data_IF_141696945945
#
_entry.id   IF_141696945945
#
_cell.length_a   1.000
_cell.length_b   1.000
_cell.length_c   1.000
_cell.angle_alpha   90.00
_cell.angle_beta   90.00
_cell.angle_gamma   90.00
#
_symmetry.space_group_name_H-M   'P 1'
#
loop_
_entity.id
_entity.type
_entity.pdbx_description
1 polymer ?
#
# COMPACT_ATOMS: atom_id res chain seq x y z
N UNK A 1 41.28 -34.34 8.77
CA UNK A 1 40.31 -32.40 8.93
C UNK A 1 38.60 -32.88 8.53
N UNK A 2 38.19 -32.85 9.91
CA UNK A 2 36.73 -33.23 10.10
C UNK A 2 36.13 -32.42 9.42
N UNK A 3 35.35 -33.13 8.64
CA UNK A 3 34.17 -32.49 7.94
C UNK A 3 33.13 -31.38 9.07
N UNK A 4 33.16 -31.78 10.36
CA UNK A 4 32.49 -30.71 11.10
C UNK A 4 33.01 -28.99 11.22
N UNK A 5 34.02 -29.13 11.11
CA UNK A 5 34.99 -28.12 10.83
C UNK A 5 34.77 -26.95 9.85
N UNK A 6 34.60 -27.29 8.92
CA UNK A 6 33.81 -26.82 7.32
C UNK A 6 32.50 -26.72 7.30
N UNK A 7 31.70 -27.02 7.88
CA UNK A 7 30.49 -26.40 7.86
C UNK A 7 30.29 -25.36 8.95
N UNK A 8 31.23 -25.08 10.44
CA UNK A 8 30.83 -24.36 11.20
C UNK A 8 31.37 -22.89 10.51
N UNK A 9 32.74 -23.13 9.93
CA UNK A 9 33.28 -22.07 9.24
C UNK A 9 32.34 -21.28 7.73
N UNK A 10 31.68 -22.39 7.40
CA UNK A 10 30.82 -21.47 6.31
C UNK A 10 29.35 -21.43 7.08
N UNK A 11 29.17 -21.38 8.28
CA UNK A 11 28.17 -20.64 8.62
C UNK A 11 28.36 -18.92 9.71
N UNK A 12 29.45 -19.08 9.91
CA UNK A 12 30.53 -17.55 10.81
C UNK A 12 30.49 -16.83 9.48
N UNK A 13 30.81 -17.27 8.38
CA UNK A 13 30.86 -16.33 6.90
C UNK A 13 29.39 -15.79 6.43
N UNK A 14 28.55 -16.20 6.99
CA UNK A 14 27.07 -16.05 5.87
C UNK A 14 26.71 -14.81 7.09
N UNK A 15 27.14 -15.03 8.24
CA UNK A 15 26.35 -14.10 9.28
C UNK A 15 26.94 -12.75 9.00
N UNK A 16 27.94 -12.33 8.72
CA UNK A 16 28.91 -11.48 8.21
C UNK A 16 28.49 -10.55 7.40
N UNK A 17 27.86 -10.95 6.13
CA UNK A 17 27.79 -10.20 5.02
C UNK A 17 25.94 -9.62 5.45
N UNK A 18 25.44 -9.73 6.33
CA UNK A 18 24.01 -9.01 6.20
C UNK A 18 23.50 -7.94 7.38
N UNK A 19 24.86 -7.04 7.57
CA UNK A 19 25.26 -5.76 7.71
C UNK A 19 25.15 -4.74 6.70
N UNK A 20 24.29 -5.08 5.59
CA UNK A 20 24.28 -3.71 4.27
C UNK A 20 23.43 -2.97 4.79
N UNK A 21 23.95 -1.69 5.36
CA UNK A 21 23.25 -0.71 5.86
C UNK A 21 22.09 -0.34 4.79
N UNK A 22 20.59 -0.57 6.30
CA UNK A 22 19.69 -0.02 5.85
C UNK A 22 19.98 1.92 5.61
N UNK A 23 20.37 2.11 4.87
CA UNK A 23 20.60 3.40 4.85
C UNK A 23 19.19 4.30 4.27
N UNK A 24 18.42 4.47 5.46
CA UNK A 24 17.15 5.38 5.60
C UNK A 24 16.91 6.48 4.52
N UNK A 25 17.77 6.75 3.43
CA UNK A 25 17.34 7.75 2.37
C UNK A 25 15.72 7.76 2.99
N UNK A 26 15.55 9.35 3.25
CA UNK A 26 13.63 9.64 3.44
C UNK A 26 13.10 9.73 1.98
N UNK A 27 13.31 8.50 1.65
CA UNK A 27 12.10 8.09 0.16
C UNK A 27 10.65 8.63 0.69
N UNK A 28 10.39 9.55 -0.07
CA UNK A 28 9.15 9.49 -0.75
C UNK A 28 8.51 8.45 -0.53
N UNK A 29 7.24 8.46 0.42
CA UNK A 29 6.13 7.64 -0.03
C UNK A 29 5.41 7.66 -0.72
N UNK A 30 4.88 6.94 -2.08
CA UNK A 30 4.26 7.10 -2.74
C UNK A 30 2.57 6.68 -2.44
N UNK A 31 1.11 7.27 -2.30
CA UNK A 31 -0.02 6.70 -1.67
C UNK A 31 -0.56 6.87 -3.06
N UNK A 32 -0.96 5.75 -3.17
CA UNK A 32 -1.92 5.17 -4.78
C UNK A 32 -3.30 5.27 -4.33
N UNK A 33 -3.86 6.39 -4.23
CA UNK A 33 -5.39 6.64 -3.96
C UNK A 33 -6.52 6.34 -5.22
N UNK A 34 -7.80 5.87 -5.09
CA UNK A 34 -8.81 6.09 -5.91
C UNK A 34 -10.10 6.70 -5.46
N UNK A 35 -10.69 7.06 -5.92
CA UNK A 35 -11.97 8.00 -5.96
C UNK A 35 -12.92 7.83 -7.18
N UNK A 36 -14.10 7.76 -7.05
CA UNK A 36 -14.80 8.11 -8.19
C UNK A 36 -15.40 9.94 -8.59
N UNK A 37 -15.24 9.78 -9.67
CA UNK A 37 -15.61 11.48 -10.19
C UNK A 37 -16.74 11.90 -9.74
N UNK A 38 -17.52 11.48 -8.31
CA UNK A 38 -19.01 12.03 -8.60
C UNK A 38 -19.52 12.86 -7.29
N UNK A 39 -20.54 13.15 -6.82
CA UNK A 39 -20.54 14.03 -5.62
C UNK A 39 -21.40 12.77 -4.23
N UNK A 40 -21.24 11.78 -4.83
CA UNK A 40 -21.66 10.58 -3.56
C UNK A 40 -20.72 10.01 -3.09
N UNK A 41 -19.18 10.28 -3.78
CA UNK A 41 -17.90 9.78 -3.14
C UNK A 41 -17.35 11.10 -2.86
N UNK A 42 -17.69 12.20 -2.55
CA UNK A 42 -17.01 13.36 -2.31
C UNK A 42 -15.61 13.81 -1.40
N UNK A 43 -15.82 12.90 -0.39
CA UNK A 43 -14.69 12.64 0.08
C UNK A 43 -13.13 12.40 -0.56
N UNK A 44 -12.89 11.76 -2.23
CA UNK A 44 -12.24 11.30 -2.62
C UNK A 44 -11.97 12.47 -3.36
N UNK A 45 -13.11 13.43 -3.70
CA UNK A 45 -12.81 14.34 -4.86
C UNK A 45 -12.53 15.52 -3.93
N UNK A 46 -12.90 15.98 -3.20
CA UNK A 46 -12.45 16.87 -2.08
C UNK A 46 -11.11 16.86 -1.49
N UNK A 47 -10.85 15.59 -1.01
CA UNK A 47 -9.15 15.19 -0.84
C UNK A 47 -8.42 15.33 -1.96
N UNK A 48 -8.57 14.75 -2.83
CA UNK A 48 -7.81 15.04 -3.82
C UNK A 48 -7.32 16.96 -4.32
N UNK A 49 -8.46 17.30 -4.26
CA UNK A 49 -8.75 18.74 -4.64
C UNK A 49 -7.59 19.56 -3.38
N UNK A 50 -7.39 19.28 -2.67
CA UNK A 50 -7.29 20.21 -1.13
C UNK A 50 -5.85 19.33 -0.81
N UNK A 51 -5.50 17.88 -1.64
CA UNK A 51 -4.22 18.12 -1.52
C UNK A 51 -4.03 17.76 0.32
N UNK A 52 -4.88 16.58 0.55
CA UNK A 52 -5.41 16.84 2.22
C UNK A 52 -4.50 15.68 2.97
N UNK A 53 -3.89 14.38 2.09
CA UNK A 53 -3.07 13.63 2.25
C UNK A 53 -1.50 14.12 2.01
N UNK A 54 -1.05 14.79 0.93
CA UNK A 54 0.22 15.73 1.00
C UNK A 54 0.36 16.82 2.25
N UNK A 55 -0.63 17.61 2.68
CA UNK A 55 -0.99 18.13 3.70
C UNK A 55 -0.43 17.68 4.98
N UNK A 56 -1.13 16.40 5.04
CA UNK A 56 -0.55 15.78 6.92
C UNK A 56 0.58 15.12 6.43
N UNK A 57 1.33 14.43 5.33
CA UNK A 57 2.55 13.93 5.67
C UNK A 57 3.84 14.95 5.02
N UNK A 58 3.66 15.85 4.32
CA UNK A 58 4.46 17.02 4.37
C UNK A 58 5.23 16.31 3.01
N UNK A 59 6.27 16.75 3.36
CA UNK A 59 7.76 16.16 1.72
C UNK A 59 8.02 14.49 1.61
N UNK A 60 7.19 14.21 2.85
CA UNK A 60 7.71 12.37 3.11
C UNK A 60 6.22 11.65 1.80
N UNK A 61 5.32 12.50 1.41
CA UNK A 61 4.41 11.66 0.99
C UNK A 61 4.12 12.60 -0.56
N UNK A 62 3.35 11.61 -1.41
CA UNK A 62 3.00 11.98 -2.73
C UNK A 62 1.81 11.09 -3.11
N UNK A 63 1.03 11.88 -3.40
CA UNK A 63 -0.37 10.81 -3.48
C UNK A 63 -0.64 10.97 -5.08
N UNK A 64 -0.79 9.32 -5.95
CA UNK A 64 -0.93 8.66 -7.06
C UNK A 64 -2.61 9.01 -6.91
N UNK A 65 -3.34 9.85 -7.86
CA UNK A 65 -4.64 10.13 -7.94
C UNK A 65 -5.18 9.21 -9.07
N UNK A 66 -6.21 8.25 -8.75
CA UNK A 66 -6.58 7.13 -10.00
C UNK A 66 -7.99 7.57 -9.79
N UNK A 67 -8.70 7.88 -11.02
CA UNK A 67 -10.13 7.58 -11.50
C UNK A 67 -10.65 6.43 -11.27
N UNK A 68 -12.03 6.10 -11.44
CA UNK A 68 -12.56 5.07 -11.16
C UNK A 68 -14.06 5.10 -11.53
N UNK A 69 -14.76 4.90 -12.38
CA UNK A 69 -16.21 4.56 -12.78
C UNK A 69 -17.20 3.81 -12.36
N UNK A 70 -16.16 2.61 -12.02
CA UNK A 70 -16.68 1.24 -11.44
C UNK A 70 -16.55 1.07 -10.22
N UNK A 71 -17.09 0.42 -9.04
CA UNK A 71 -16.55 -0.30 -7.38
C UNK A 71 -15.96 -1.79 -7.84
N UNK A 72 -16.47 -2.75 -8.35
CA UNK A 72 -15.57 -3.94 -8.76
C UNK A 72 -14.05 -3.76 -9.24
N UNK A 73 -14.03 -2.91 -10.17
CA UNK A 73 -12.55 -2.27 -11.05
C UNK A 73 -11.72 -1.76 -9.70
N UNK A 74 -12.50 -1.04 -9.11
CA UNK A 74 -11.30 -0.09 -8.18
C UNK A 74 -10.97 -1.50 -6.68
N UNK A 75 -12.04 -2.52 -6.39
CA UNK A 75 -11.68 -3.50 -5.34
C UNK A 75 -10.54 -4.41 -6.13
N UNK A 76 -10.62 -4.64 -7.67
CA UNK A 76 -9.36 -5.13 -8.20
C UNK A 76 -8.16 -5.06 -8.57
N UNK A 77 -8.28 -3.57 -8.25
CA UNK A 77 -6.87 -2.59 -8.19
C UNK A 77 -6.52 -3.00 -6.91
N UNK A 78 -7.30 -2.42 -5.64
CA UNK A 78 -6.62 -3.02 -4.18
C UNK A 78 -6.42 -4.21 -4.08
N UNK A 79 -7.07 -5.06 -4.49
CA UNK A 79 -6.38 -6.69 -4.47
C UNK A 79 -5.14 -6.87 -5.45
N UNK A 80 -4.93 -6.48 -6.62
CA UNK A 80 -3.59 -6.22 -7.21
C UNK A 80 -2.59 -5.39 -6.82
N UNK A 81 -2.65 -4.53 -5.98
CA UNK A 81 -2.15 -3.80 -5.42
C UNK A 81 -1.46 -2.33 -6.10
N UNK A 82 -2.72 -2.29 -6.81
CA UNK A 82 -2.22 -1.25 -7.32
C UNK A 82 -2.88 0.11 -6.95
N UNK A 83 -3.46 -0.12 -5.99
CA UNK A 83 -3.76 1.02 -5.11
C UNK A 83 -3.64 0.39 -3.02
N UNK A 84 -3.48 1.53 -2.51
CA UNK A 84 -3.26 1.91 -1.47
C UNK A 84 -4.58 1.72 -0.62
N UNK A 85 -5.49 3.08 -1.14
CA UNK A 85 -6.54 3.36 -0.67
C UNK A 85 -7.46 3.77 -2.20
N UNK A 86 -9.22 3.46 -1.42
CA UNK A 86 -10.25 4.03 -2.64
C UNK A 86 -11.20 4.27 -1.63
N UNK A 87 -11.75 5.70 -2.13
CA UNK A 87 -13.28 5.90 -1.48
C UNK A 87 -14.38 5.45 -2.63
N UNK A 88 -15.28 4.34 -2.38
CA UNK A 88 -15.89 3.38 -3.22
C UNK A 88 -17.30 3.64 -2.29
N UNK A 89 -18.46 3.17 -2.89
CA UNK A 89 -19.87 2.57 -1.97
C UNK A 89 -19.40 1.62 -1.26
N UNK A 90 -20.51 1.28 -0.41
CA UNK A 90 -20.43 0.43 0.66
C UNK A 90 -20.50 -0.97 0.20
N UNK A 91 -21.73 -1.37 -0.86
CA UNK A 91 -21.67 -2.35 -1.50
C UNK A 91 -20.34 -3.10 -2.36
N UNK A 92 -19.37 -2.13 -3.44
CA UNK A 92 -18.56 -2.93 -3.75
C UNK A 92 -17.25 -3.41 -2.22
N UNK A 93 -17.55 -2.01 -1.35
CA UNK A 93 -16.45 -2.33 -0.09
C UNK A 93 -17.27 -4.01 0.63
N UNK A 94 -18.08 -3.93 1.04
CA UNK A 94 -18.40 -4.91 1.62
C UNK A 94 -18.36 -6.59 0.90
N UNK A 95 -18.64 -6.35 -0.51
CA UNK A 95 -18.28 -7.53 -1.55
C UNK A 95 -17.09 -7.94 -1.45
N UNK A 96 -15.95 -7.11 -1.61
CA UNK A 96 -14.29 -6.90 -1.10
C UNK A 96 -13.88 -7.52 -0.45
N UNK A 97 -14.66 -6.97 1.00
CA UNK A 97 -14.23 -7.64 2.41
C UNK A 97 -14.27 -8.71 2.57
N UNK A 98 -15.59 -9.51 2.61
CA UNK A 98 -16.11 -10.83 2.16
C UNK A 98 -15.63 -11.80 0.94
N UNK A 99 -14.93 -11.06 0.06
CA UNK A 99 -14.19 -11.67 -0.94
C UNK A 99 -12.72 -12.15 -0.58
N UNK A 100 -12.38 -11.74 0.37
CA UNK A 100 -11.08 -11.60 0.56
C UNK A 100 -11.00 -11.85 2.44
N UNK A 101 -12.33 -12.31 2.91
CA UNK A 101 -12.22 -12.79 4.81
C UNK A 101 -11.47 -11.74 5.38
N UNK A 102 -11.96 -10.32 5.19
CA UNK A 102 -11.09 -9.44 5.33
C UNK A 102 -9.28 -9.27 5.54
N UNK A 103 -8.51 -10.06 5.13
CA UNK A 103 -7.05 -10.23 5.01
C UNK A 103 -6.86 -8.93 4.01
N UNK A 104 -7.20 -8.72 2.44
CA UNK A 104 -6.92 -8.15 1.43
C UNK A 104 -7.23 -6.28 1.30
N UNK A 105 -8.38 -6.30 2.37
CA UNK A 105 -8.48 -4.74 3.28
C UNK A 105 -9.56 -4.78 4.06
N UNK A 106 -9.17 -3.71 4.24
CA UNK A 106 -10.15 -2.59 5.91
C UNK A 106 -10.73 -1.70 5.57
N UNK A 107 -12.07 -1.76 6.24
CA UNK A 107 -13.18 -0.82 5.28
C UNK A 107 -13.28 0.34 7.11
N UNK A 108 -12.82 1.97 6.58
CA UNK A 108 -12.94 2.62 7.37
C UNK A 108 -13.76 3.61 7.24
N UNK A 109 -14.55 3.59 8.23
CA UNK A 109 -15.93 4.86 8.26
C UNK A 109 -16.01 5.96 9.25
#
# INVERSE_FOLDING_TARGET
>A
MNLRLLFTALLVLGIAGATAGYGAGDKKVTIRAGHFPNITHAQGVIGQARGDFEKAYGDNAEVDWKIFTAGPTAIEALFAGELDIAYIGPNPAINGYIKSYGEALRVVS
#
